data_IF_604936445601
#
_entry.id   IF_604936445601
#
_cell.length_a   1.000
_cell.length_b   1.000
_cell.length_c   1.000
_cell.angle_alpha   90.00
_cell.angle_beta   90.00
_cell.angle_gamma   90.00
#
_symmetry.space_group_name_H-M   'P 1'
#
loop_
_entity.id
_entity.type
_entity.pdbx_description
1 polymer ?
#
# COMPACT_ATOMS: atom_id res chain seq x y z
N UNK A 1 -63.08 35.19 28.08
CA UNK A 1 -63.10 36.65 26.94
C UNK A 1 -62.18 36.55 25.66
N UNK A 2 -62.48 36.34 24.64
CA UNK A 2 -61.81 36.14 23.16
C UNK A 2 -60.72 35.68 22.87
N UNK A 3 -60.34 34.30 21.96
CA UNK A 3 -61.08 34.44 20.62
C UNK A 3 -60.06 33.20 20.19
N UNK A 4 -60.92 32.50 19.04
CA UNK A 4 -60.37 31.37 18.31
C UNK A 4 -59.64 31.96 17.24
N UNK A 5 -58.82 30.68 16.22
CA UNK A 5 -58.45 30.94 14.90
C UNK A 5 -58.10 29.29 15.00
N UNK A 6 -58.41 28.33 14.25
CA UNK A 6 -59.12 27.97 12.62
C UNK A 6 -57.46 27.59 12.02
N UNK A 7 -58.03 26.55 10.89
CA UNK A 7 -56.73 25.67 10.52
C UNK A 7 -56.85 25.92 8.92
N UNK A 8 -56.49 25.03 8.39
CA UNK A 8 -55.30 25.56 7.21
C UNK A 8 -55.93 25.79 5.48
N UNK A 9 -55.23 25.66 4.03
CA UNK A 9 -54.20 25.04 3.77
C UNK A 9 -54.08 25.65 2.35
N UNK A 10 -52.99 25.53 1.57
CA UNK A 10 -52.83 25.95 -0.08
C UNK A 10 -52.37 26.85 -0.26
N UNK A 11 -51.09 26.69 -1.13
CA UNK A 11 -51.24 27.00 -2.49
C UNK A 11 -49.78 25.98 -3.42
N UNK A 12 -50.40 25.30 -3.75
CA UNK A 12 -49.38 24.59 -4.97
C UNK A 12 -49.57 25.02 -6.34
N UNK A 13 -48.62 25.83 -6.76
CA UNK A 13 -48.24 25.80 -8.20
C UNK A 13 -47.32 25.81 -8.53
N UNK A 14 -46.11 25.41 -9.07
CA UNK A 14 -46.45 24.34 -10.40
C UNK A 14 -45.77 25.28 -11.56
N UNK A 15 -44.46 24.38 -11.97
CA UNK A 15 -44.48 24.06 -13.43
C UNK A 15 -42.85 23.82 -13.55
N UNK A 16 -42.18 23.02 -14.22
CA UNK A 16 -41.95 22.27 -15.24
C UNK A 16 -40.28 22.26 -15.45
N UNK A 17 -39.75 21.46 -14.64
CA UNK A 17 -39.43 20.63 -16.29
C UNK A 17 -37.92 21.15 -16.75
N UNK A 18 -37.02 20.99 -16.46
CA UNK A 18 -35.54 20.83 -17.41
C UNK A 18 -34.39 19.58 -16.60
N UNK A 19 -34.58 18.10 -16.77
CA UNK A 19 -33.79 17.20 -16.99
C UNK A 19 -32.51 17.63 -17.38
N UNK A 20 -31.26 17.38 -17.11
CA UNK A 20 -29.61 17.95 -17.53
C UNK A 20 -29.06 16.95 -16.72
N UNK A 21 -28.89 15.63 -16.86
CA UNK A 21 -27.97 14.82 -16.87
C UNK A 21 -26.87 15.14 -15.81
N UNK A 22 -26.96 14.79 -14.72
CA UNK A 22 -25.61 14.64 -13.55
C UNK A 22 -24.84 13.23 -13.97
N UNK A 23 -23.78 13.34 -14.77
CA UNK A 23 -22.94 12.27 -14.60
C UNK A 23 -22.07 12.23 -16.16
N UNK A 24 -20.96 12.67 -16.25
CA UNK A 24 -20.01 12.20 -17.06
C UNK A 24 -18.86 13.15 -17.30
N UNK A 25 -17.62 12.86 -16.88
CA UNK A 25 -16.58 13.91 -17.03
C UNK A 25 -15.93 14.82 -15.44
N UNK A 26 -16.19 14.48 -14.16
CA UNK A 26 -15.61 15.42 -13.40
C UNK A 26 -14.36 14.64 -13.35
N UNK A 27 -13.31 15.11 -14.31
CA UNK A 27 -11.66 14.74 -13.94
C UNK A 27 -11.34 15.82 -13.34
N UNK A 28 -10.95 15.83 -11.76
CA UNK A 28 -9.78 16.65 -11.51
C UNK A 28 -9.00 16.03 -10.65
N UNK A 29 -7.94 15.99 -11.32
CA UNK A 29 -6.51 15.43 -10.63
C UNK A 29 -6.29 16.10 -9.23
N UNK A 30 -6.44 15.27 -8.23
CA UNK A 30 -5.51 15.34 -7.44
C UNK A 30 -4.33 14.31 -7.29
N UNK A 31 -3.06 14.72 -7.31
CA UNK A 31 -2.16 14.46 -7.36
C UNK A 31 -1.55 13.70 -6.27
N UNK A 32 -0.80 12.39 -5.91
CA UNK A 32 -0.27 11.73 -5.45
C UNK A 32 -0.74 12.17 -3.82
N UNK A 33 -1.13 11.57 -3.13
CA UNK A 33 -1.63 11.28 -1.49
C UNK A 33 -2.46 9.90 -1.59
N UNK A 34 -1.64 8.80 -1.55
CA UNK A 34 -1.64 7.32 -0.70
C UNK A 34 -2.10 7.93 0.63
N UNK A 35 -3.27 8.66 1.06
CA UNK A 35 -3.69 8.56 2.52
C UNK A 35 -5.17 7.74 2.54
N UNK A 36 -5.06 6.93 3.11
CA UNK A 36 -6.38 6.47 3.93
C UNK A 36 -7.79 5.64 3.36
N UNK A 37 -7.60 5.22 2.27
CA UNK A 37 -8.72 4.24 1.95
C UNK A 37 -8.64 2.79 2.27
N UNK A 38 -9.05 2.36 3.25
CA UNK A 38 -9.18 1.03 4.04
C UNK A 38 -9.07 -0.06 2.54
N UNK A 39 -7.80 -0.73 2.81
CA UNK A 39 -7.78 -1.40 1.20
C UNK A 39 -7.26 -0.89 0.58
N UNK A 40 -6.85 0.40 0.11
CA UNK A 40 -5.79 1.02 -1.01
C UNK A 40 -4.50 0.43 -1.39
N UNK A 41 -3.82 0.47 -0.11
CA UNK A 41 -2.90 -0.49 -0.26
C UNK A 41 -2.24 -1.97 -0.39
N UNK A 42 -3.12 -2.42 -0.37
CA UNK A 42 -3.07 -3.90 -0.70
C UNK A 42 -3.49 -3.79 -2.71
N UNK A 43 -4.51 -3.15 -3.24
CA UNK A 43 -4.74 -3.06 -4.53
C UNK A 43 -3.47 -1.86 -4.40
N UNK A 44 -2.73 -1.01 -4.00
CA UNK A 44 -1.26 -0.65 -4.60
C UNK A 44 -0.54 -1.55 -4.99
N UNK A 45 -0.46 -2.63 -3.86
CA UNK A 45 0.57 -3.64 -3.83
C UNK A 45 0.68 -4.82 -5.14
N UNK A 46 -0.75 -5.11 -5.14
CA UNK A 46 -1.13 -5.99 -6.32
C UNK A 46 -0.68 -5.28 -7.73
N UNK A 47 -1.16 -3.84 -7.91
CA UNK A 47 -1.14 -3.57 -9.32
C UNK A 47 0.54 -3.33 -9.16
N UNK A 48 1.06 -3.00 -8.11
CA UNK A 48 2.69 -2.95 -8.36
C UNK A 48 3.44 -4.18 -8.85
N UNK A 49 3.20 -5.58 -8.18
CA UNK A 49 3.53 -6.72 -8.33
C UNK A 49 3.41 -7.03 -9.47
N UNK A 50 1.97 -6.60 -10.44
CA UNK A 50 1.67 -7.10 -11.64
C UNK A 50 2.32 -6.29 -12.83
N UNK A 51 2.44 -4.97 -12.28
CA UNK A 51 3.08 -4.24 -13.23
C UNK A 51 4.53 -4.29 -13.13
N UNK A 52 5.38 -4.46 -11.85
CA UNK A 52 6.53 -5.03 -12.39
C UNK A 52 7.44 -6.08 -12.85
N UNK A 53 6.36 -7.27 -12.59
CA UNK A 53 6.16 -8.38 -13.42
C UNK A 53 6.33 -8.19 -14.57
N UNK A 54 5.39 -7.87 -15.27
CA UNK A 54 4.90 -7.90 -16.99
C UNK A 54 5.96 -6.57 -17.74
N UNK A 55 7.10 -5.75 -16.49
CA UNK A 55 7.72 -5.19 -17.46
C UNK A 55 8.91 -5.61 -17.02
N UNK A 56 9.19 -6.80 -16.04
CA UNK A 56 10.79 -8.02 -15.99
C UNK A 56 10.24 -8.66 -16.99
N UNK A 57 9.02 -9.32 -17.39
CA UNK A 57 8.42 -10.31 -18.56
C UNK A 57 8.81 -9.67 -19.42
N UNK A 58 8.79 -8.81 -20.18
CA UNK A 58 8.92 -7.83 -20.91
C UNK A 58 10.51 -8.20 -21.51
N UNK A 59 11.78 -7.12 -20.89
CA UNK A 59 12.76 -7.29 -21.11
C UNK A 59 13.33 -8.50 -20.88
N UNK A 60 12.84 -9.45 -20.29
CA UNK A 60 13.23 -11.39 -20.58
C UNK A 60 13.01 -11.30 -22.29
N UNK A 61 12.00 -10.98 -22.39
CA UNK A 61 11.33 -11.72 -23.57
C UNK A 61 12.08 -11.09 -24.64
N UNK A 62 13.03 -9.99 -24.43
CA UNK A 62 13.56 -8.80 -25.45
C UNK A 62 15.24 -9.50 -25.34
N UNK A 63 15.76 -9.68 -24.22
CA UNK A 63 17.15 -10.34 -23.94
C UNK A 63 17.04 -11.37 -24.27
N UNK A 64 16.55 -12.93 -23.98
CA UNK A 64 16.10 -14.19 -25.06
C UNK A 64 16.21 -13.40 -26.47
N UNK A 65 15.42 -12.69 -27.16
CA UNK A 65 15.37 -12.61 -28.54
C UNK A 65 16.71 -12.10 -29.35
N UNK A 66 17.20 -10.79 -28.56
CA UNK A 66 18.76 -10.66 -28.55
C UNK A 66 19.67 -11.30 -28.54
N UNK A 67 19.63 -12.86 -27.61
CA UNK A 67 20.47 -13.23 -27.18
C UNK A 67 20.83 -14.67 -28.37
N UNK A 68 19.43 -15.10 -28.92
CA UNK A 68 19.14 -16.03 -30.06
C UNK A 68 19.97 -15.44 -31.12
N UNK A 69 19.50 -14.07 -31.52
CA UNK A 69 20.06 -13.34 -32.59
C UNK A 69 21.75 -13.70 -32.72
N UNK A 70 21.77 -13.21 -31.42
CA UNK A 70 23.63 -12.61 -32.01
C UNK A 70 24.27 -14.17 -31.87
N UNK A 71 23.90 -15.66 -31.30
CA UNK A 71 24.38 -16.62 -31.44
C UNK A 71 24.08 -17.21 -32.53
N UNK A 72 23.25 -16.99 -33.15
CA UNK A 72 23.09 -17.45 -34.68
C UNK A 72 21.29 -18.56 -34.50
N UNK A 73 21.04 -18.40 -33.88
CA UNK A 73 19.93 -19.45 -33.30
C UNK A 73 18.80 -18.98 -34.07
N UNK A 74 17.89 -19.75 -34.45
CA UNK A 74 16.60 -19.59 -34.88
C UNK A 74 15.60 -19.81 -33.68
N UNK A 75 15.02 -18.51 -32.92
CA UNK A 75 14.57 -18.64 -32.03
C UNK A 75 12.99 -18.13 -32.40
N UNK A 76 11.54 -18.77 -32.04
CA UNK A 76 10.62 -17.91 -32.57
C UNK A 76 10.04 -16.79 -31.62
N UNK A 77 9.70 -15.90 -31.88
CA UNK A 77 9.35 -14.87 -30.74
C UNK A 77 7.75 -15.38 -29.80
N UNK A 78 7.01 -16.58 -30.40
CA UNK A 78 6.38 -16.81 -29.30
C UNK A 78 6.93 -18.18 -28.60
N UNK A 79 8.25 -18.93 -28.29
CA UNK A 79 8.57 -19.48 -27.83
C UNK A 79 9.12 -18.15 -26.32
N UNK A 80 10.03 -17.49 -26.00
CA UNK A 80 9.63 -16.70 -25.19
C UNK A 80 8.90 -16.10 -24.42
N UNK A 81 7.90 -15.65 -25.49
CA UNK A 81 6.68 -14.96 -24.70
C UNK A 81 5.09 -16.10 -23.91
N UNK A 82 5.47 -17.22 -24.30
CA UNK A 82 5.06 -18.00 -23.63
C UNK A 82 5.69 -18.35 -22.22
N UNK A 83 6.85 -18.36 -22.51
CA UNK A 83 8.02 -18.88 -20.85
C UNK A 83 8.06 -17.70 -19.72
N UNK A 84 8.13 -16.36 -20.39
CA UNK A 84 7.86 -15.02 -19.11
C UNK A 84 6.27 -15.09 -19.28
N UNK A 85 5.78 -15.10 -19.99
CA UNK A 85 4.15 -15.16 -19.82
C UNK A 85 3.54 -16.29 -18.84
N UNK A 86 4.03 -17.21 -19.15
CA UNK A 86 3.70 -18.60 -18.21
C UNK A 86 4.63 -18.04 -16.42
N UNK A 87 5.76 -17.71 -16.43
CA UNK A 87 5.94 -17.30 -15.18
C UNK A 87 5.43 -16.41 -14.79
N UNK A 88 4.91 -14.80 -15.27
CA UNK A 88 4.44 -14.18 -14.69
C UNK A 88 2.80 -14.54 -13.92
N UNK A 89 2.14 -15.13 -14.94
CA UNK A 89 1.01 -15.83 -14.15
C UNK A 89 1.15 -16.68 -13.18
N UNK A 90 1.76 -17.59 -12.98
CA UNK A 90 2.15 -18.61 -12.03
C UNK A 90 2.54 -17.31 -10.62
N UNK A 91 3.59 -16.35 -10.91
CA UNK A 91 4.16 -15.76 -9.93
C UNK A 91 2.68 -14.71 -9.01
N UNK A 92 2.06 -14.29 -10.18
CA UNK A 92 0.39 -13.27 -9.92
C UNK A 92 -0.11 -14.17 -9.13
N UNK A 93 -0.18 -15.26 -9.47
CA UNK A 93 -1.44 -16.64 -8.78
C UNK A 93 -0.75 -16.76 -7.27
N UNK A 94 -0.08 -17.07 -7.20
CA UNK A 94 1.28 -17.82 -6.45
C UNK A 94 1.83 -17.01 -5.29
N UNK A 95 1.42 -15.15 -5.40
CA UNK A 95 2.07 -14.69 -4.65
C UNK A 95 0.69 -14.60 -3.57
N UNK A 96 -0.42 -14.42 -3.77
CA UNK A 96 -1.04 -15.02 -2.20
C UNK A 96 -0.25 -15.66 -0.83
N UNK A 97 0.15 -16.72 -1.11
CA UNK A 97 0.85 -16.78 -0.61
C UNK A 97 1.78 -16.27 0.44
N UNK A 98 2.84 -15.51 -0.15
CA UNK A 98 3.33 -14.41 0.19
C UNK A 98 3.05 -13.88 1.69
N UNK A 99 1.75 -13.05 1.48
CA UNK A 99 0.63 -12.12 1.84
C UNK A 99 0.21 -12.66 3.32
N UNK A 100 -0.39 -14.19 2.63
CA UNK A 100 -0.52 -14.70 3.71
C UNK A 100 0.70 -14.89 5.18
N UNK A 101 1.68 -15.29 4.77
CA UNK A 101 2.58 -15.40 5.23
C UNK A 101 2.88 -14.48 6.01
N UNK A 102 2.94 -12.81 5.37
CA UNK A 102 3.32 -11.73 6.38
C UNK A 102 1.82 -11.30 7.18
N UNK A 103 0.61 -12.07 6.87
CA UNK A 103 -0.57 -11.53 7.97
C UNK A 103 -0.25 -12.56 9.12
N UNK A 104 0.43 -14.01 8.81
CA UNK A 104 0.58 -14.69 10.04
C UNK A 104 1.44 -14.79 10.80
N UNK A 105 2.87 -14.09 9.91
CA UNK A 105 3.91 -13.85 11.13
C UNK A 105 4.54 -12.49 10.68
N UNK A 106 4.38 -11.23 10.81
CA UNK A 106 4.89 -10.41 10.20
C UNK A 106 6.15 -9.65 11.27
N UNK A 107 7.16 -9.26 10.47
CA UNK A 107 8.72 -9.11 11.08
C UNK A 107 8.41 -7.91 11.17
N UNK A 108 9.10 -7.53 12.62
CA UNK A 108 8.96 -6.22 13.67
C UNK A 108 7.88 -6.74 14.33
N UNK A 109 6.84 -7.18 14.74
CA UNK A 109 5.44 -7.77 15.53
C UNK A 109 5.78 -9.29 15.88
N UNK A 110 6.25 -10.26 15.46
CA UNK A 110 5.82 -11.36 15.60
C UNK A 110 7.32 -11.71 16.15
N UNK A 111 7.49 -12.68 16.57
CA UNK A 111 8.57 -13.23 17.62
C UNK A 111 9.68 -13.76 16.29
N UNK A 112 10.95 -13.56 16.19
CA UNK A 112 12.01 -13.99 15.49
C UNK A 112 11.70 -15.33 15.10
N UNK A 113 11.83 -16.22 16.01
CA UNK A 113 11.80 -18.01 15.79
C UNK A 113 10.51 -18.12 14.64
N UNK A 114 9.57 -17.65 15.06
CA UNK A 114 7.97 -17.82 14.47
C UNK A 114 7.93 -17.35 12.94
N UNK A 115 8.42 -15.74 13.06
CA UNK A 115 8.55 -15.23 11.41
C UNK A 115 9.64 -16.02 10.91
N UNK A 116 10.60 -16.84 10.97
CA UNK A 116 11.93 -17.41 10.45
C UNK A 116 10.93 -18.77 9.99
N UNK A 117 10.25 -19.68 10.99
CA UNK A 117 9.77 -20.99 10.57
C UNK A 117 8.48 -20.67 9.21
N UNK A 118 7.66 -19.51 9.66
CA UNK A 118 6.40 -19.51 8.55
C UNK A 118 7.08 -19.06 7.31
N UNK A 119 7.99 -18.26 7.47
CA UNK A 119 8.48 -17.52 5.75
C UNK A 119 9.70 -19.10 5.38
N UNK A 120 10.47 -19.72 6.23
CA UNK A 120 10.30 -20.92 5.90
C UNK A 120 9.74 -21.50 4.73
N UNK A 121 8.63 -22.34 5.56
CA UNK A 121 7.65 -23.11 4.96
C UNK A 121 7.40 -22.29 3.89
N UNK A 122 6.16 -21.44 3.91
CA UNK A 122 5.57 -20.40 2.96
C UNK A 122 6.93 -20.01 1.71
N UNK A 123 7.92 -19.84 1.91
CA UNK A 123 9.01 -19.45 0.76
C UNK A 123 9.17 -21.38 -0.44
N UNK A 124 9.14 -22.37 0.71
CA UNK A 124 8.86 -23.48 -0.65
C UNK A 124 7.51 -24.04 -1.15
N UNK A 125 6.62 -23.48 -0.45
CA UNK A 125 5.16 -23.87 -0.75
C UNK A 125 4.99 -22.76 -2.05
N UNK A 126 5.22 -21.29 -1.72
CA UNK A 126 5.47 -20.60 -2.88
C UNK A 126 6.20 -21.49 -4.11
N UNK A 127 7.72 -22.04 -4.53
CA UNK A 127 8.59 -22.30 -5.08
C UNK A 127 8.05 -23.36 -5.50
N UNK A 128 7.57 -24.59 -4.89
CA UNK A 128 6.89 -25.77 -5.70
C UNK A 128 5.79 -25.50 -5.92
N UNK A 129 4.48 -24.78 -5.97
CA UNK A 129 3.80 -24.03 -6.22
C UNK A 129 3.95 -23.55 -7.43
N UNK A 130 4.93 -22.37 -7.70
CA UNK A 130 4.90 -21.89 -8.83
C UNK A 130 5.23 -22.55 -9.74
N UNK A 131 6.30 -23.39 -9.42
CA UNK A 131 7.34 -24.13 -10.50
C UNK A 131 6.30 -25.22 -10.98
N UNK A 132 5.50 -25.57 -10.41
CA UNK A 132 4.06 -26.61 -10.93
C UNK A 132 3.34 -26.08 -11.72
N UNK A 133 3.10 -24.67 -11.49
CA UNK A 133 1.92 -23.81 -12.22
C UNK A 133 3.21 -24.15 -13.27
N UNK A 134 4.08 -23.40 -13.31
CA UNK A 134 4.73 -22.93 -14.90
C UNK A 134 4.88 -23.69 -15.57
N UNK A 135 5.02 -25.61 -15.47
CA UNK A 135 5.34 -26.30 -16.16
C UNK A 135 4.11 -26.56 -16.29
N UNK A 136 2.87 -26.41 -15.84
CA UNK A 136 2.07 -27.27 -16.31
C UNK A 136 1.19 -25.67 -17.26
N UNK A 137 1.64 -24.82 -16.97
CA UNK A 137 1.29 -23.70 -18.32
C UNK A 137 2.03 -23.87 -19.06
N UNK A 138 3.09 -24.27 -19.37
CA UNK A 138 3.98 -24.82 -20.58
C UNK A 138 3.94 -25.54 -21.42
N UNK A 139 2.88 -27.04 -20.26
CA UNK A 139 2.71 -27.64 -21.47
C UNK A 139 1.72 -28.01 -22.22
N UNK A 140 0.51 -27.61 -21.37
CA UNK A 140 -0.60 -26.94 -21.77
C UNK A 140 -0.31 -25.99 -23.68
N UNK A 141 0.45 -24.85 -23.19
CA UNK A 141 0.79 -23.92 -24.65
C UNK A 141 1.52 -24.92 -25.58
N UNK A 142 2.15 -25.68 -25.29
CA UNK A 142 2.94 -26.06 -26.16
C UNK A 142 2.43 -27.43 -26.64
N UNK A 143 1.64 -28.17 -26.11
CA UNK A 143 0.40 -29.14 -26.53
C UNK A 143 -0.62 -28.91 -27.62
N UNK A 144 -1.00 -27.81 -27.18
CA UNK A 144 -2.00 -26.82 -28.16
C UNK A 144 -0.98 -26.68 -29.27
N UNK A 145 0.06 -26.44 -29.62
CA UNK A 145 1.10 -26.21 -30.61
C UNK A 145 1.65 -27.69 -31.10
N UNK A 146 1.26 -28.71 -30.74
CA UNK A 146 1.67 -30.09 -30.85
C UNK A 146 3.04 -30.32 -30.75
N UNK A 147 3.52 -29.87 -29.81
CA UNK A 147 5.04 -29.65 -29.33
C UNK A 147 5.24 -30.44 -27.57
N UNK A 148 5.87 -31.45 -27.31
CA UNK A 148 6.46 -31.20 -26.28
C UNK A 148 7.56 -30.78 -25.10
N UNK A 149 7.06 -29.99 -23.87
CA UNK A 149 7.88 -29.35 -23.35
C UNK A 149 8.08 -30.51 -22.11
N UNK A 150 9.69 -30.58 -22.04
CA UNK A 150 10.66 -31.31 -20.96
C UNK A 150 11.32 -29.99 -20.37
N UNK A 151 10.51 -30.38 -19.30
CA UNK A 151 10.36 -28.85 -17.96
C UNK A 151 12.22 -28.78 -17.44
N UNK A 152 12.33 -27.63 -16.84
CA UNK A 152 13.73 -27.86 -15.99
C UNK A 152 14.32 -28.49 -15.46
N UNK A 153 15.99 -28.95 -15.68
CA UNK A 153 16.39 -30.04 -15.00
C UNK A 153 17.16 -29.84 -13.81
N UNK A 154 17.43 -28.67 -13.37
CA UNK A 154 17.57 -28.19 -11.64
C UNK A 154 16.65 -27.55 -11.18
N UNK A 155 15.84 -28.50 -10.40
CA UNK A 155 15.29 -27.76 -9.15
C UNK A 155 16.18 -26.88 -7.98
N UNK A 156 16.81 -26.87 -7.74
CA UNK A 156 17.46 -25.94 -6.90
C UNK A 156 17.68 -24.15 -7.34
N UNK A 157 17.85 -24.79 -9.11
CA UNK A 157 18.04 -23.48 -9.76
C UNK A 157 16.99 -22.36 -9.23
N UNK A 158 15.69 -22.98 -10.09
CA UNK A 158 14.44 -22.39 -10.00
C UNK A 158 14.40 -22.34 -8.06
N UNK A 159 14.80 -22.29 -7.49
CA UNK A 159 14.03 -22.43 -5.91
C UNK A 159 15.00 -20.69 -5.69
N UNK A 160 16.07 -20.76 -5.94
CA UNK A 160 16.91 -19.50 -5.61
C UNK A 160 16.47 -18.38 -6.37
N UNK A 161 16.08 -18.48 -7.59
CA UNK A 161 15.45 -17.74 -8.37
C UNK A 161 14.57 -16.99 -7.62
N UNK A 162 13.22 -18.18 -7.21
CA UNK A 162 11.82 -17.80 -6.45
C UNK A 162 12.10 -17.42 -5.10
N UNK A 163 13.09 -17.56 -4.38
CA UNK A 163 13.43 -17.27 -3.01
C UNK A 163 13.99 -15.53 -3.68
N UNK A 164 14.65 -15.24 -4.52
CA UNK A 164 14.53 -13.89 -4.79
C UNK A 164 13.23 -13.21 -4.94
N UNK A 165 12.34 -13.48 -5.58
CA UNK A 165 10.70 -13.00 -5.97
C UNK A 165 10.05 -12.91 -4.77
N UNK A 166 10.22 -13.90 -4.21
CA UNK A 166 9.47 -14.34 -2.72
C UNK A 166 9.92 -12.93 -1.68
N UNK A 167 11.35 -12.64 -1.47
CA UNK A 167 11.68 -11.45 -0.78
C UNK A 167 11.41 -10.60 -1.23
N UNK A 168 11.67 -10.13 -2.54
CA UNK A 168 11.07 -8.69 -3.40
C UNK A 168 9.60 -8.54 -3.50
N UNK A 169 8.61 -9.82 -3.52
CA UNK A 169 7.05 -9.04 -3.51
C UNK A 169 6.85 -8.87 -2.31
N UNK A 170 7.23 -9.90 -1.52
CA UNK A 170 6.97 -9.97 0.54
C UNK A 170 7.54 -7.94 0.74
N UNK A 171 8.57 -7.52 -0.01
CA UNK A 171 8.85 -6.65 0.33
C UNK A 171 8.27 -5.13 0.04
N UNK A 172 7.56 -5.42 -1.33
CA UNK A 172 6.22 -4.60 -1.74
C UNK A 172 5.10 -4.90 -0.93
N UNK A 173 4.36 -6.30 -0.56
CA UNK A 173 3.45 -6.51 0.47
C UNK A 173 3.52 -5.84 1.47
N UNK A 174 4.83 -5.85 2.27
CA UNK A 174 4.88 -5.76 3.63
C UNK A 174 5.31 -3.38 3.54
N UNK A 175 5.64 -2.76 2.63
CA UNK A 175 5.82 -1.78 1.99
C UNK A 175 4.10 -0.76 2.01
N UNK A 176 3.32 -1.81 0.92
CA UNK A 176 1.89 -0.94 0.62
C UNK A 176 1.05 -1.24 1.37
N UNK A 177 0.89 -2.57 2.58
CA UNK A 177 -0.11 -2.57 3.59
C UNK A 177 0.70 -2.20 4.71
N UNK A 178 1.80 -1.38 5.26
CA UNK A 178 2.01 -0.89 6.37
C UNK A 178 1.01 -0.11 6.68
N UNK A 179 0.44 -0.09 7.95
CA UNK A 179 -0.20 0.58 8.86
C UNK A 179 0.41 2.04 8.34
N UNK A 180 -0.88 2.81 7.66
CA UNK A 180 -0.23 4.30 8.26
C UNK A 180 -0.04 4.78 9.46
N UNK A 181 1.37 4.93 9.82
CA UNK A 181 1.92 5.88 10.89
C UNK A 181 0.74 6.65 11.39
N UNK A 182 -0.41 6.36 12.45
CA UNK A 182 -1.27 7.28 12.58
C UNK A 182 0.11 8.36 13.16
N UNK A 183 -0.34 9.52 11.91
CA UNK A 183 -0.10 10.99 12.34
C UNK A 183 -0.03 11.27 13.29
N UNK A 184 0.56 10.77 14.40
CA UNK A 184 0.15 11.44 15.89
C UNK A 184 -0.84 12.48 16.19
N UNK A 185 -1.82 12.36 16.24
CA UNK A 185 -2.68 12.97 16.36
C UNK A 185 -2.23 14.32 16.81
N UNK A 186 -2.08 15.13 16.00
CA UNK A 186 -1.77 16.95 16.02
C UNK A 186 -2.47 17.51 17.09
N UNK A 187 -1.66 17.24 18.44
CA UNK A 187 -2.12 17.21 19.53
C UNK A 187 -3.48 17.69 19.63
N UNK A 188 -4.34 17.31 19.55
CA UNK A 188 -5.68 17.65 19.60
C UNK A 188 -5.48 18.53 21.12
N UNK A 189 -5.54 19.79 20.70
CA UNK A 189 -5.60 20.83 21.67
C UNK A 189 -6.49 20.63 22.03
N UNK A 190 -6.62 20.05 23.52
CA UNK A 190 -7.98 19.95 24.25
C UNK A 190 -8.73 21.26 24.53
N UNK A 191 -9.96 21.13 23.95
CA UNK A 191 -10.65 22.87 24.42
C UNK A 191 -9.80 22.95 25.83
N UNK A 192 -9.32 24.27 26.22
CA UNK A 192 -8.57 24.56 27.12
C UNK A 192 -9.64 23.83 28.50
N UNK A 193 -8.71 22.63 29.49
CA UNK A 193 -9.42 22.19 30.46
C UNK A 193 -9.55 23.63 31.49
N UNK A 194 -10.48 24.00 32.19
CA UNK A 194 -10.85 25.05 33.35
C UNK A 194 -9.84 25.43 33.90
N UNK A 195 -8.89 24.32 34.33
CA UNK A 195 -7.18 24.28 34.37
C UNK A 195 -7.06 25.86 34.80
N UNK A 196 -6.87 26.64 35.44
CA UNK A 196 -5.56 27.43 35.29
C UNK A 196 -4.66 27.24 34.52
N UNK A 197 -4.77 28.18 32.92
CA UNK A 197 -3.48 28.20 32.56
C UNK A 197 -2.37 28.66 32.74
N UNK A 198 -0.96 27.80 33.28
CA UNK A 198 -0.31 27.57 33.74
C UNK A 198 0.95 28.18 32.64
N UNK A 199 2.50 29.18 33.02
CA UNK A 199 3.18 28.98 32.40
C UNK A 199 4.28 28.74 32.95
N UNK A 200 4.94 27.94 31.81
CA UNK A 200 6.74 27.49 33.08
C UNK A 200 7.65 28.57 32.32
N UNK A 201 7.88 28.94 33.46
CA UNK A 201 9.18 29.67 33.59
C UNK A 201 10.28 29.30 33.51
N UNK A 202 11.44 28.91 32.25
CA UNK A 202 12.52 28.18 32.26
C UNK A 202 14.12 29.21 32.85
N UNK A 203 14.56 29.01 33.52
CA UNK A 203 15.96 29.59 34.21
C UNK A 203 16.79 29.12 34.48
N UNK A 204 17.46 28.48 33.17
CA UNK A 204 18.55 28.01 32.94
C UNK A 204 17.96 26.44 33.12
N UNK A 205 18.64 25.67 34.17
CA UNK A 205 17.97 24.05 34.59
C UNK A 205 17.04 24.22 35.48
N UNK A 206 16.64 25.21 35.92
CA UNK A 206 15.23 25.17 36.86
C UNK A 206 14.19 25.69 35.71
N UNK A 207 12.90 24.72 36.53
CA UNK A 207 11.83 25.19 35.83
C UNK A 207 10.54 25.42 36.41
N UNK A 208 9.96 26.84 36.51
CA UNK A 208 8.75 26.94 37.50
C UNK A 208 7.50 27.58 36.80
N UNK A 209 6.54 26.56 37.63
CA UNK A 209 5.24 26.58 37.08
C UNK A 209 4.09 27.76 37.54
N UNK A 210 3.89 28.86 36.86
CA UNK A 210 3.32 29.52 37.91
C UNK A 210 1.85 30.09 36.60
N UNK A 211 0.69 30.28 37.26
CA UNK A 211 -0.53 30.29 36.82
C UNK A 211 -0.40 31.39 36.40
N UNK A 212 -1.49 31.76 34.99
CA UNK A 212 -1.25 33.11 33.83
C UNK A 212 -1.99 33.98 34.69
N UNK A 213 -2.97 34.02 35.94
CA UNK A 213 -3.36 35.09 36.81
C UNK A 213 -2.39 35.85 37.72
N UNK A 214 -1.31 35.22 37.74
CA UNK A 214 -0.21 35.76 38.78
C UNK A 214 0.73 36.73 37.62
N UNK A 215 0.68 36.43 36.58
CA UNK A 215 1.32 37.54 35.42
C UNK A 215 0.19 38.46 35.26
N UNK A 216 1.11 39.51 35.71
CA UNK A 216 0.41 40.87 35.57
C UNK A 216 0.84 41.85 34.27
N UNK A 217 2.50 41.54 33.95
CA UNK A 217 3.11 41.56 33.13
C UNK A 217 4.37 41.36 31.93
N UNK A 218 4.69 41.36 31.12
CA UNK A 218 5.87 40.67 30.70
C UNK A 218 6.51 41.85 29.86
N UNK A 219 7.83 42.09 29.86
CA UNK A 219 8.47 43.15 29.20
C UNK A 219 9.69 42.62 29.26
N UNK A 220 10.65 42.96 27.98
CA UNK A 220 11.86 42.43 27.41
C UNK A 220 12.66 44.03 28.22
N UNK A 221 13.89 42.93 28.33
CA UNK A 221 15.07 43.79 29.19
C UNK A 221 16.23 43.60 28.38
N UNK A 222 16.76 43.62 27.40
CA UNK A 222 17.69 43.32 26.70
C UNK A 222 17.71 41.33 26.26
N UNK A 223 18.42 41.20 26.61
CA UNK A 223 18.36 38.86 26.15
C UNK A 223 17.39 38.80 27.46
N UNK A 224 16.74 39.18 28.50
CA UNK A 224 16.00 38.71 29.52
C UNK A 224 14.72 39.32 29.31
N UNK A 225 13.56 38.20 29.92
CA UNK A 225 12.24 38.55 29.83
C UNK A 225 12.21 39.02 31.44
N UNK A 226 12.02 39.99 31.81
CA UNK A 226 11.34 40.06 33.26
C UNK A 226 9.24 39.66 32.91
N UNK A 227 9.27 39.30 34.18
CA UNK A 227 7.70 39.35 34.93
C UNK A 227 7.40 40.05 36.23
N UNK A 228 6.25 40.43 36.01
CA UNK A 228 6.08 41.09 37.39
C UNK A 228 4.41 40.92 38.04
N UNK A 229 4.52 40.49 39.39
CA UNK A 229 3.34 39.90 39.86
C UNK A 229 2.11 41.17 39.33
N UNK A 230 0.60 40.23 39.30
CA UNK A 230 -0.08 41.42 39.02
C UNK A 230 -1.00 41.55 40.29
#
# INVERSE_FOLDING_TARGET
MSSASASPPSSWSGRHGGRVIRLLFGMNGEASGTSGVPGGGLRTAWLTIAGSLLFVDTINVFTVLDDAARLHRRLSAWEPVIWEGSSGIAELTVCGIIYLALRVARPGVTSWRRVLVVHAGASVAYSTTHVALMIGLRRAAYAIRGFQYLGPAEWLYEYRKDLVSYVLIGAIFWLCTRPARAASPAAVVEPPSLSPSSFDIVEGARMTRVPVSAIGAVRAAGELCRISPG
#
